data_IF_043628090848
#
_entry.id   IF_043628090848
#
_cell.length_a   1.000
_cell.length_b   1.000
_cell.length_c   1.000
_cell.angle_alpha   90.00
_cell.angle_beta   90.00
_cell.angle_gamma   90.00
#
_symmetry.space_group_name_H-M   'P 1'
#
loop_
_entity.id
_entity.type
_entity.pdbx_description
1 polymer ?
#
# COMPACT_ATOMS: atom_id res chain seq x y z
N UNK A 1 32.23 13.85 -14.40
CA UNK A 1 31.35 14.96 -13.69
C UNK A 1 30.54 14.63 -12.38
N UNK A 2 30.58 15.33 -11.62
CA UNK A 2 29.91 15.36 -10.63
C UNK A 2 28.41 14.41 -10.46
N UNK A 3 28.49 13.32 -9.66
CA UNK A 3 27.37 12.81 -9.91
C UNK A 3 26.40 12.88 -8.03
N UNK A 4 25.73 13.02 -8.30
CA UNK A 4 24.62 13.30 -6.62
C UNK A 4 23.17 11.98 -6.97
N UNK A 5 22.98 11.83 -6.04
CA UNK A 5 22.21 10.76 -5.22
C UNK A 5 20.93 11.76 -4.72
N UNK A 6 19.84 12.17 -4.76
CA UNK A 6 18.69 12.37 -4.23
C UNK A 6 18.29 11.58 -2.91
N UNK A 7 17.96 11.35 -2.02
CA UNK A 7 17.37 10.92 -0.60
C UNK A 7 15.96 11.67 -0.34
N UNK A 8 15.02 11.24 -0.33
CA UNK A 8 13.96 11.97 0.78
C UNK A 8 12.99 10.71 1.50
N UNK A 9 12.91 11.27 2.29
CA UNK A 9 12.26 10.47 3.26
C UNK A 9 10.97 11.21 3.98
N UNK A 10 9.88 11.04 3.81
CA UNK A 10 8.14 12.13 4.22
C UNK A 10 8.43 11.23 5.18
N UNK A 11 8.48 11.75 6.52
CA UNK A 11 7.86 11.59 7.82
C UNK A 11 6.73 12.22 7.97
N UNK A 12 5.93 12.22 9.30
CA UNK A 12 5.20 12.93 9.81
C UNK A 12 4.92 14.26 10.23
N UNK A 13 5.74 14.53 10.70
CA UNK A 13 6.08 16.00 10.98
C UNK A 13 6.94 16.58 9.90
N UNK A 14 7.78 16.26 9.66
CA UNK A 14 8.62 16.56 8.54
C UNK A 14 9.39 15.16 7.46
N UNK A 15 9.69 16.33 6.31
CA UNK A 15 10.00 15.51 4.95
C UNK A 15 11.70 16.20 5.39
N UNK A 16 12.27 15.10 5.05
CA UNK A 16 14.03 14.79 4.70
C UNK A 16 14.41 14.77 3.56
N UNK A 17 15.22 15.83 3.08
CA UNK A 17 15.64 15.89 1.67
C UNK A 17 17.42 15.75 1.99
N UNK A 18 17.51 14.62 1.46
CA UNK A 18 19.24 14.48 1.51
C UNK A 18 19.90 14.47 -0.25
N UNK A 19 21.29 14.73 0.01
CA UNK A 19 22.01 14.78 -1.10
C UNK A 19 23.49 14.27 -0.76
N UNK A 20 23.55 13.44 -1.42
CA UNK A 20 24.96 12.11 -1.49
C UNK A 20 25.66 12.95 -2.54
N UNK A 21 26.82 13.05 -2.46
CA UNK A 21 28.07 13.40 -3.94
C UNK A 21 28.90 12.40 -4.01
N UNK A 22 28.95 11.56 -4.66
CA UNK A 22 29.89 10.36 -5.21
C UNK A 22 30.92 10.26 -5.34
N UNK A 23 31.24 11.75 -5.70
CA UNK A 23 32.97 11.92 -5.74
C UNK A 23 34.01 12.07 -4.71
N UNK A 24 32.76 13.19 -3.48
CA UNK A 24 33.38 13.49 -2.42
C UNK A 24 32.81 12.38 -1.09
N UNK A 25 31.81 12.19 -1.27
CA UNK A 25 31.67 11.25 -0.17
C UNK A 25 31.21 11.64 0.75
N UNK A 26 30.49 13.21 0.45
CA UNK A 26 30.08 13.88 1.60
C UNK A 26 28.35 14.25 1.55
N UNK A 27 27.75 14.32 2.26
CA UNK A 27 25.91 14.45 2.65
C UNK A 27 25.68 15.94 3.00
N UNK A 28 24.83 16.23 2.34
CA UNK A 28 23.74 17.44 3.19
C UNK A 28 22.58 17.05 2.95
N UNK A 29 22.11 17.69 4.00
CA UNK A 29 20.47 17.29 4.86
C UNK A 29 19.65 18.39 4.40
N UNK A 30 18.83 19.19 4.29
CA UNK A 30 17.61 19.66 4.60
C UNK A 30 16.46 19.09 5.36
N UNK A 31 15.67 19.73 6.23
CA UNK A 31 15.07 19.29 6.58
C UNK A 31 13.32 20.13 6.40
N UNK A 32 12.16 20.26 5.91
CA UNK A 32 10.92 20.53 5.68
C UNK A 32 9.98 20.27 6.40
N UNK A 33 8.83 21.20 6.47
CA UNK A 33 7.69 20.42 7.76
C UNK A 33 6.70 19.55 6.50
N UNK A 34 6.05 18.66 6.94
CA UNK A 34 5.50 17.48 5.73
C UNK A 34 4.11 18.40 5.62
N UNK A 35 3.21 18.23 4.46
CA UNK A 35 2.49 19.21 3.71
C UNK A 35 1.62 17.78 4.19
N UNK A 36 0.49 17.63 4.96
CA UNK A 36 0.17 16.81 5.39
C UNK A 36 -1.10 16.05 4.14
N UNK A 37 -1.50 17.33 3.60
CA UNK A 37 -2.68 16.80 2.45
C UNK A 37 -2.39 16.70 1.46
N UNK A 38 -0.80 17.09 0.74
CA UNK A 38 0.23 16.61 0.21
C UNK A 38 1.31 16.81 -0.02
N UNK A 39 1.48 15.10 0.62
CA UNK A 39 3.39 15.36 1.09
C UNK A 39 4.41 15.82 -0.48
N UNK A 40 3.64 15.64 -1.61
CA UNK A 40 4.88 16.13 -2.62
C UNK A 40 4.80 17.07 -3.31
N UNK A 41 4.43 17.94 -1.97
CA UNK A 41 4.61 19.88 -2.14
C UNK A 41 5.71 20.24 -1.42
N UNK A 42 5.72 19.66 -0.19
CA UNK A 42 6.65 19.58 0.44
C UNK A 42 7.78 19.27 -0.27
N UNK A 43 8.26 17.95 -0.75
CA UNK A 43 9.33 17.74 -1.42
C UNK A 43 9.26 18.60 -2.70
N UNK A 44 8.80 19.23 -3.49
CA UNK A 44 8.71 19.36 -4.13
C UNK A 44 9.26 20.92 -4.33
N UNK A 45 8.60 21.79 -2.97
CA UNK A 45 9.29 23.24 -2.32
C UNK A 45 10.91 22.49 -2.06
N UNK A 46 10.97 21.85 -1.31
CA UNK A 46 12.50 21.50 -0.88
C UNK A 46 13.46 21.34 -1.97
N UNK A 47 13.24 20.46 -2.72
CA UNK A 47 14.05 20.18 -4.33
C UNK A 47 14.30 21.63 -4.77
N UNK A 48 12.85 22.11 -5.19
CA UNK A 48 13.41 24.12 -5.85
C UNK A 48 13.92 24.45 -4.87
N UNK A 49 13.88 24.64 -3.94
CA UNK A 49 14.61 25.36 -3.19
C UNK A 49 16.30 24.83 -3.33
N UNK A 50 16.28 24.03 -3.04
CA UNK A 50 18.03 23.06 -3.47
C UNK A 50 18.44 23.68 -4.32
N UNK A 51 18.31 23.44 -5.32
CA UNK A 51 18.36 23.45 -7.34
C UNK A 51 18.61 25.20 -6.95
N UNK A 52 17.94 26.04 -6.24
CA UNK A 52 18.22 27.52 -6.36
C UNK A 52 19.08 28.38 -5.84
N UNK A 53 19.96 27.17 -5.05
CA UNK A 53 20.97 27.66 -4.10
C UNK A 53 22.12 28.09 -5.20
N UNK A 54 21.95 27.04 -6.96
CA UNK A 54 23.21 27.36 -7.46
C UNK A 54 24.46 26.37 -7.40
N UNK A 55 23.89 25.76 -6.27
CA UNK A 55 25.29 24.22 -5.44
C UNK A 55 25.37 23.62 -6.62
N UNK A 56 24.35 22.64 -7.24
CA UNK A 56 24.13 21.68 -7.53
C UNK A 56 23.41 21.56 -8.89
N UNK A 57 24.00 20.86 -9.71
CA UNK A 57 23.60 20.88 -11.74
C UNK A 57 22.39 20.33 -11.88
N UNK A 58 21.09 20.47 -12.13
CA UNK A 58 20.36 19.14 -12.07
C UNK A 58 20.60 18.27 -13.12
N UNK A 59 20.93 17.96 -14.01
CA UNK A 59 21.62 16.54 -15.01
C UNK A 59 22.89 16.16 -13.96
N UNK A 60 23.13 16.48 -13.01
CA UNK A 60 24.45 16.07 -12.34
C UNK A 60 23.64 14.61 -11.19
N UNK A 61 22.08 14.97 -10.93
CA UNK A 61 21.41 13.97 -10.27
C UNK A 61 21.19 12.88 -10.79
N UNK A 62 21.58 11.61 -10.87
CA UNK A 62 21.17 10.32 -11.75
C UNK A 62 20.88 9.00 -10.35
N UNK A 63 20.24 9.19 -9.72
CA UNK A 63 19.21 8.63 -8.71
C UNK A 63 18.28 9.75 -7.66
N UNK A 64 17.33 8.92 -7.59
CA UNK A 64 16.55 9.65 -6.45
C UNK A 64 15.69 8.44 -5.62
N UNK A 65 16.04 8.16 -4.43
CA UNK A 65 15.47 6.87 -3.64
C UNK A 65 14.28 8.19 -1.96
N UNK A 66 13.56 7.11 -2.79
CA UNK A 66 12.02 7.79 -1.84
C UNK A 66 11.16 7.00 -1.22
N UNK A 67 11.54 7.26 0.20
CA UNK A 67 10.94 6.65 1.53
C UNK A 67 10.07 7.48 1.85
N UNK A 68 9.15 6.96 2.64
CA UNK A 68 7.76 7.35 3.50
C UNK A 68 7.45 6.65 4.49
N UNK A 69 6.84 7.25 5.72
CA UNK A 69 6.60 6.47 6.90
C UNK A 69 4.64 6.54 6.71
N UNK A 70 4.04 7.55 5.93
CA UNK A 70 2.94 7.53 5.72
C UNK A 70 2.26 6.12 5.48
N UNK A 71 2.56 5.42 4.65
CA UNK A 71 1.77 3.98 4.05
C UNK A 71 1.77 3.38 6.18
N UNK A 72 2.86 3.03 6.36
CA UNK A 72 2.68 2.62 7.64
C UNK A 72 1.98 3.37 8.77
N UNK A 73 1.66 4.44 8.51
CA UNK A 73 0.92 5.39 9.61
C UNK A 73 -0.79 5.11 9.32
N UNK A 74 -1.13 5.06 8.21
CA UNK A 74 -2.22 4.95 7.75
C UNK A 74 -2.80 3.54 8.16
N UNK A 75 -2.22 2.39 7.90
CA UNK A 75 -2.45 1.03 8.11
C UNK A 75 -2.47 1.27 9.61
N UNK A 76 -1.59 1.79 10.72
CA UNK A 76 -1.71 1.54 12.11
C UNK A 76 -3.05 1.97 12.78
N UNK A 77 -3.29 3.65 12.03
CA UNK A 77 -4.32 4.41 12.61
C UNK A 77 -5.52 4.05 11.22
N UNK A 78 -5.55 2.87 11.00
CA UNK A 78 -6.76 2.91 9.76
C UNK A 78 -7.46 3.75 8.77
N UNK A 79 -6.40 4.90 8.41
CA UNK A 79 -6.47 5.53 7.99
C UNK A 79 -6.69 5.77 6.28
N UNK A 80 -7.54 4.56 5.73
CA UNK A 80 -7.50 3.74 4.48
C UNK A 80 -8.21 3.90 3.74
N UNK A 81 -8.81 4.05 2.56
CA UNK A 81 -10.21 4.18 1.46
C UNK A 81 -10.68 2.91 2.08
N UNK A 82 -12.37 3.25 2.37
CA UNK A 82 -12.91 2.34 2.61
C UNK A 82 -12.97 1.30 1.45
N UNK A 83 -12.72 -0.08 2.00
CA UNK A 83 -12.32 -1.08 1.04
C UNK A 83 -13.37 -2.37 1.06
N UNK A 84 -14.18 -2.79 -0.02
CA UNK A 84 -14.53 -4.01 0.38
C UNK A 84 -13.52 -5.18 -0.31
N UNK A 85 -13.75 -6.53 0.11
CA UNK A 85 -13.22 -7.60 -0.61
C UNK A 85 -14.47 -8.69 -1.24
N UNK A 86 -13.79 -9.24 -2.27
CA UNK A 86 -14.59 -9.79 -3.20
C UNK A 86 -13.81 -11.09 -3.41
N UNK A 87 -14.20 -12.39 -2.91
CA UNK A 87 -13.05 -13.17 -3.07
C UNK A 87 -14.14 -14.97 -3.62
N UNK A 88 -13.11 -16.01 -3.44
CA UNK A 88 -14.07 -17.16 -3.84
C UNK A 88 -15.06 -18.07 -2.82
N UNK A 89 -16.33 -18.53 -3.59
CA UNK A 89 -17.36 -19.06 -2.64
C UNK A 89 -16.70 -19.61 -1.58
N UNK A 90 -17.65 -19.65 -0.58
CA UNK A 90 -16.75 -20.49 1.05
C UNK A 90 -15.64 -19.95 1.62
N UNK A 91 -15.19 -18.77 1.02
CA UNK A 91 -13.62 -18.15 1.96
C UNK A 91 -13.94 -16.57 1.94
N UNK A 92 -15.04 -16.06 1.81
CA UNK A 92 -15.15 -14.77 2.61
C UNK A 92 -14.45 -14.70 4.30
N UNK A 93 -14.46 -15.62 5.08
CA UNK A 93 -14.05 -15.81 6.36
C UNK A 93 -12.48 -15.59 6.57
N UNK A 94 -11.90 -15.92 5.29
CA UNK A 94 -10.62 -16.38 5.55
C UNK A 94 -9.87 -15.25 6.01
N UNK A 95 -9.77 -13.83 6.45
CA UNK A 95 -9.28 -12.61 7.25
C UNK A 95 -9.43 -12.99 8.66
N UNK A 96 -10.87 -13.49 8.86
CA UNK A 96 -10.95 -13.12 10.27
C UNK A 96 -10.25 -14.65 10.94
N UNK A 97 -10.16 -16.07 9.95
CA UNK A 97 -9.38 -17.28 10.54
C UNK A 97 -8.14 -16.47 10.59
N UNK A 98 -7.38 -16.25 9.64
CA UNK A 98 -5.99 -16.02 9.42
C UNK A 98 -5.27 -17.16 9.12
N UNK A 99 -3.98 -17.46 9.55
CA UNK A 99 -3.28 -18.46 9.88
C UNK A 99 -2.78 -19.08 11.14
N UNK A 100 -3.91 -18.81 11.90
CA UNK A 100 -4.16 -19.13 13.61
C UNK A 100 -2.45 -19.14 14.24
N UNK A 101 -2.12 -17.93 13.72
CA UNK A 101 -0.77 -17.36 13.94
C UNK A 101 -0.92 -17.01 15.74
N UNK A 102 -0.71 -17.13 16.65
CA UNK A 102 -0.88 -16.19 17.83
C UNK A 102 0.59 -15.51 18.27
N UNK A 103 0.57 -14.24 18.53
CA UNK A 103 1.62 -13.14 19.27
C UNK A 103 1.80 -13.24 19.92
N UNK A 104 1.06 -13.88 21.34
CA UNK A 104 1.28 -14.13 22.05
C UNK A 104 0.95 -16.12 22.55
N UNK A 105 1.75 -17.00 22.63
CA UNK A 105 1.14 -18.38 22.74
C UNK A 105 0.46 -18.79 23.95
N UNK A 106 0.81 -18.24 25.03
CA UNK A 106 -0.02 -18.89 26.21
C UNK A 106 -0.98 -18.14 26.51
N UNK A 107 -1.52 -16.85 25.99
CA UNK A 107 -2.54 -15.89 26.33
C UNK A 107 -3.66 -17.08 25.51
N UNK A 108 -4.62 -17.53 25.96
CA UNK A 108 -6.05 -18.13 26.02
C UNK A 108 -7.01 -17.33 25.52
N UNK A 109 -7.00 -16.10 26.45
CA UNK A 109 -7.61 -15.06 25.99
C UNK A 109 -7.67 -13.85 24.84
N UNK A 110 -6.12 -13.91 24.30
CA UNK A 110 -5.72 -13.35 22.95
C UNK A 110 -6.46 -12.81 22.52
N UNK A 111 -6.77 -11.17 22.18
CA UNK A 111 -7.73 -10.39 21.37
C UNK A 111 -7.10 -10.28 19.98
N UNK A 112 -7.68 -10.77 19.43
CA UNK A 112 -6.88 -11.17 17.78
C UNK A 112 -7.15 -9.22 17.10
N UNK A 113 -6.27 -8.96 16.35
CA UNK A 113 -6.66 -7.47 15.66
C UNK A 113 -7.65 -8.08 14.60
N UNK A 114 -8.69 -6.40 14.44
CA UNK A 114 -9.46 -6.94 13.86
C UNK A 114 -9.01 -6.99 11.88
N UNK A 115 -9.93 -7.64 11.34
CA UNK A 115 -8.96 -7.41 9.58
C UNK A 115 -9.19 -5.87 9.60
N UNK A 116 -9.34 -5.77 8.42
CA UNK A 116 -8.83 -4.73 7.27
C UNK A 116 -10.34 -4.19 6.64
N UNK A 117 -11.08 -4.90 6.04
CA UNK A 117 -12.03 -5.51 5.87
C UNK A 117 -13.19 -6.16 6.54
N UNK A 118 -13.95 -5.21 7.44
CA UNK A 118 -14.80 -5.94 8.09
C UNK A 118 -15.61 -6.93 7.24
N UNK A 119 -16.53 -7.72 8.12
CA UNK A 119 -17.14 -8.69 7.51
C UNK A 119 -18.36 -8.78 6.75
N UNK A 120 -19.03 -7.59 6.93
CA UNK A 120 -19.97 -6.94 5.96
C UNK A 120 -19.84 -6.75 4.62
N UNK A 121 -18.53 -6.75 4.49
CA UNK A 121 -17.71 -6.01 3.23
C UNK A 121 -17.23 -6.98 2.72
N UNK A 122 -17.04 -8.77 3.17
CA UNK A 122 -16.41 -9.43 2.37
C UNK A 122 -17.59 -10.00 1.63
N UNK A 123 -17.50 -10.01 0.15
CA UNK A 123 -18.51 -10.81 -0.74
C UNK A 123 -18.07 -11.93 -1.43
N UNK A 124 -18.70 -12.61 -1.60
CA UNK A 124 -18.23 -14.20 -2.34
C UNK A 124 -18.65 -14.25 -3.89
N UNK A 125 -17.76 -14.62 -4.47
CA UNK A 125 -18.63 -15.14 -6.00
C UNK A 125 -18.50 -16.25 -6.56
N UNK A 126 -18.98 -16.84 -6.98
CA UNK A 126 -19.02 -18.11 -7.56
C UNK A 126 -18.13 -18.37 -8.98
N UNK A 127 -17.05 -19.35 -8.41
CA UNK A 127 -15.90 -19.09 -9.54
C UNK A 127 -14.95 -20.38 -8.44
N UNK A 128 -13.85 -21.25 -8.89
CA UNK A 128 -13.08 -22.03 -8.42
C UNK A 128 -12.20 -22.43 -9.60
N UNK A 129 -11.07 -21.84 -9.34
CA UNK A 129 -9.59 -22.38 -9.78
C UNK A 129 -9.30 -23.61 -8.53
N UNK A 130 -8.55 -24.60 -9.62
CA UNK A 130 -7.59 -26.00 -8.51
C UNK A 130 -6.45 -25.23 -8.64
N UNK A 131 -5.33 -25.88 -8.03
CA UNK A 131 -4.19 -25.55 -7.72
C UNK A 131 -3.00 -26.01 -8.69
N UNK A 132 -3.22 -26.42 -9.57
CA UNK A 132 -2.94 -27.03 -10.78
C UNK A 132 -2.97 -25.69 -12.07
N UNK A 133 -4.17 -24.93 -11.77
CA UNK A 133 -4.27 -23.82 -12.63
C UNK A 133 -5.72 -23.82 -13.30
N UNK A 134 -6.43 -25.73 -13.15
CA UNK A 134 -7.33 -25.58 -14.06
C UNK A 134 -8.60 -25.64 -13.40
N UNK A 135 -9.36 -24.78 -14.59
CA UNK A 135 -10.70 -24.60 -13.94
C UNK A 135 -11.63 -25.47 -14.02
N UNK A 136 -12.11 -25.09 -12.58
CA UNK A 136 -13.16 -26.39 -11.70
C UNK A 136 -14.51 -25.36 -11.89
N UNK A 137 -14.55 -24.18 -11.38
CA UNK A 137 -16.09 -23.55 -11.73
C UNK A 137 -15.75 -22.11 -12.52
N UNK A 138 -16.58 -21.98 -13.69
CA UNK A 138 -15.94 -21.23 -14.60
C UNK A 138 -16.44 -19.10 -13.34
N UNK A 139 -16.29 -18.33 -13.68
CA UNK A 139 -16.14 -17.23 -12.88
C UNK A 139 -17.70 -16.82 -13.23
N UNK A 140 -18.57 -16.52 -12.45
CA UNK A 140 -19.77 -15.82 -12.74
C UNK A 140 -20.11 -14.43 -12.95
N UNK A 141 -19.24 -14.26 -13.79
CA UNK A 141 -19.35 -12.67 -14.30
C UNK A 141 -20.24 -11.43 -13.77
N UNK A 142 -21.46 -12.11 -13.82
CA UNK A 142 -23.42 -11.26 -13.32
C UNK A 142 -23.11 -11.08 -11.86
N UNK A 143 -22.49 -12.41 -11.40
CA UNK A 143 -22.41 -12.53 -9.79
C UNK A 143 -21.66 -11.25 -9.29
N UNK A 144 -20.25 -11.09 -10.35
CA UNK A 144 -19.11 -10.52 -9.76
C UNK A 144 -19.31 -8.92 -9.30
N UNK A 145 -19.73 -8.41 -10.67
CA UNK A 145 -20.82 -7.19 -11.41
C UNK A 145 -21.54 -6.43 -9.84
N UNK A 146 -22.71 -7.77 -9.36
CA UNK A 146 -23.46 -7.56 -8.30
C UNK A 146 -23.07 -7.68 -6.97
N UNK A 147 -22.19 -8.06 -6.75
CA UNK A 147 -21.14 -7.86 -5.60
C UNK A 147 -20.57 -6.48 -5.27
N UNK A 148 -20.14 -5.96 -6.44
CA UNK A 148 -19.19 -5.06 -6.67
C UNK A 148 -20.15 -3.58 -6.65
N UNK A 149 -21.30 -3.85 -6.87
CA UNK A 149 -22.20 -2.94 -6.93
C UNK A 149 -22.82 -3.08 -5.58
N UNK A 150 -23.06 -3.86 -4.64
CA UNK A 150 -23.31 -4.19 -3.67
C UNK A 150 -22.24 -3.54 -2.50
N UNK A 151 -20.94 -3.25 -2.96
CA UNK A 151 -20.02 -2.88 -2.08
C UNK A 151 -20.22 -1.19 -2.36
N UNK A 152 -19.86 -0.86 -3.34
CA UNK A 152 -20.37 0.62 -3.65
C UNK A 152 -21.30 1.27 -3.26
N UNK A 153 -22.57 0.42 -3.28
CA UNK A 153 -23.73 1.32 -2.54
C UNK A 153 -23.46 1.43 -0.84
N UNK A 154 -22.60 0.49 -0.42
CA UNK A 154 -22.35 0.15 0.81
C UNK A 154 -21.21 1.62 1.47
N UNK A 155 -20.34 2.19 0.28
CA UNK A 155 -19.94 3.35 0.68
C UNK A 155 -18.25 3.01 0.71
N UNK A 156 -18.02 1.71 -0.23
CA UNK A 156 -16.88 0.95 -0.49
C UNK A 156 -16.17 1.97 -1.91
N UNK A 157 -14.86 2.51 -1.27
CA UNK A 157 -14.42 3.29 -2.67
C UNK A 157 -12.86 2.53 -3.42
N UNK A 158 -12.55 1.59 -2.81
CA UNK A 158 -11.60 0.33 -2.98
C UNK A 158 -12.03 -0.99 -3.34
N UNK A 159 -12.17 -1.71 -4.02
CA UNK A 159 -12.47 -3.21 -4.03
C UNK A 159 -10.85 -4.23 -4.37
N UNK A 160 -10.64 -4.97 -3.22
CA UNK A 160 -9.86 -6.17 -3.56
C UNK A 160 -10.66 -7.38 -4.17
N UNK A 161 -9.75 -7.72 -5.02
CA UNK A 161 -10.33 -9.30 -5.63
C UNK A 161 -9.53 -10.31 -5.46
N UNK A 162 -9.99 -11.25 -4.44
CA UNK A 162 -8.95 -11.98 -4.02
C UNK A 162 -9.21 -13.52 -4.64
N UNK A 163 -9.08 -13.96 -5.27
CA UNK A 163 -9.51 -15.80 -5.83
C UNK A 163 -8.37 -16.55 -5.60
N UNK A 164 -9.12 -17.80 -4.84
CA UNK A 164 -8.27 -18.89 -4.75
C UNK A 164 -7.15 -19.19 -5.67
N UNK A 165 -5.78 -19.84 -5.82
CA UNK A 165 -5.15 -20.22 -6.61
C UNK A 165 -4.84 -18.86 -8.08
N UNK A 166 -5.05 -17.78 -7.66
CA UNK A 166 -4.86 -16.95 -8.69
C UNK A 166 -3.02 -16.91 -9.36
N UNK A 167 -2.61 -17.16 -7.74
CA UNK A 167 -1.08 -17.50 -9.03
C UNK A 167 -1.32 -18.09 -9.59
N UNK A 168 -1.29 -19.26 -9.60
CA UNK A 168 -1.67 -20.26 -10.66
C UNK A 168 -2.64 -19.50 -12.32
N UNK A 169 -3.16 -19.15 -12.06
CA UNK A 169 -3.91 -18.92 -13.02
C UNK A 169 -5.31 -17.33 -12.99
N UNK A 170 -4.73 -16.68 -13.32
CA UNK A 170 -5.03 -15.38 -13.37
C UNK A 170 -6.65 -15.03 -14.10
N UNK A 171 -7.12 -15.62 -14.67
CA UNK A 171 -7.58 -15.46 -15.27
C UNK A 171 -9.03 -14.85 -15.37
N UNK A 172 -9.77 -15.29 -13.73
CA UNK A 172 -10.53 -14.84 -13.52
C UNK A 172 -10.42 -13.84 -12.92
#
# INVERSE_FOLDING_TARGET
MAQYSLGIDIGGTFTDIVVYDHDSGRQMSRKVLTTHDDPARAVAAGVAALLASGRFEPSAFTRVVHATTLFTNALIERKGAPTGLITTEGFADTLEIGRERKYELYDLAITKPEPLVPRHLRLEVPERVQADGSVRRPLDARALEARAATLVKAGVTSIAIVFLHAYANPRH
#
